data_IF_656922838127
#
_entry.id   IF_656922838127
#
_cell.length_a   1.000
_cell.length_b   1.000
_cell.length_c   1.000
_cell.angle_alpha   90.00
_cell.angle_beta   90.00
_cell.angle_gamma   90.00
#
_symmetry.space_group_name_H-M   'P 1'
#
loop_
_entity.id
_entity.type
_entity.pdbx_description
1 polymer ?
#
# COMPACT_ATOMS: atom_id res chain seq x y z
N UNK A 1 64.01 5.21 16.48
CA UNK A 1 62.49 5.53 15.78
C UNK A 1 61.50 5.05 17.04
N UNK A 2 60.99 6.19 16.79
CA UNK A 2 59.52 6.61 17.86
C UNK A 2 58.44 5.85 17.35
N UNK A 3 57.64 4.81 17.19
CA UNK A 3 56.45 4.44 17.04
C UNK A 3 55.93 5.39 17.30
N UNK A 4 54.73 6.25 16.24
CA UNK A 4 53.97 7.04 16.92
C UNK A 4 53.07 6.03 17.10
N UNK A 5 52.24 6.26 18.22
CA UNK A 5 51.43 5.79 18.96
C UNK A 5 49.67 6.27 18.95
N UNK A 6 49.49 6.54 17.70
CA UNK A 6 48.21 7.02 17.06
C UNK A 6 46.77 6.29 16.77
N UNK A 7 46.50 5.77 18.33
CA UNK A 7 45.79 4.84 18.28
C UNK A 7 45.24 5.31 19.12
N UNK A 8 45.02 6.50 19.98
CA UNK A 8 44.07 7.02 20.85
C UNK A 8 42.65 7.59 20.49
N UNK A 9 41.60 6.69 20.29
CA UNK A 9 40.08 7.23 20.01
C UNK A 9 39.92 8.57 20.86
N UNK A 10 39.62 9.52 20.80
CA UNK A 10 39.16 10.18 21.56
C UNK A 10 37.62 9.95 22.01
N UNK A 11 37.03 9.39 21.21
CA UNK A 11 35.87 8.35 21.92
C UNK A 11 35.43 7.89 23.06
N UNK A 12 36.63 7.12 22.79
CA UNK A 12 36.76 5.75 23.69
C UNK A 12 37.58 6.63 24.87
N UNK A 13 38.49 7.91 24.92
CA UNK A 13 38.56 8.01 25.89
C UNK A 13 37.41 9.20 26.74
N UNK A 14 36.25 9.44 26.63
CA UNK A 14 34.86 9.58 27.29
C UNK A 14 34.65 9.07 28.30
N UNK A 15 34.40 9.34 29.29
CA UNK A 15 33.17 8.55 30.64
C UNK A 15 32.34 7.80 30.09
N UNK A 16 31.79 6.15 30.65
CA UNK A 16 30.64 5.67 29.60
C UNK A 16 29.66 6.37 29.86
N UNK A 17 29.75 7.72 30.81
CA UNK A 17 28.30 8.14 31.29
C UNK A 17 28.02 9.70 29.97
N UNK A 18 29.40 9.45 29.15
CA UNK A 18 29.40 10.55 28.15
C UNK A 18 28.63 10.21 27.49
N UNK A 19 29.59 8.87 27.05
CA UNK A 19 29.47 7.98 25.67
C UNK A 19 27.50 7.67 25.75
N UNK A 20 27.18 7.07 26.66
CA UNK A 20 25.88 6.64 26.36
C UNK A 20 25.02 7.93 26.64
N UNK A 21 24.94 9.26 26.65
CA UNK A 21 24.22 10.39 26.52
C UNK A 21 24.31 9.96 25.29
N UNK A 22 25.34 10.34 24.54
CA UNK A 22 25.89 10.70 23.18
C UNK A 22 24.93 9.44 22.43
N UNK A 23 24.99 8.01 22.73
CA UNK A 23 23.86 7.19 22.30
C UNK A 23 22.59 7.73 22.44
N UNK A 24 22.09 8.13 23.23
CA UNK A 24 20.74 7.99 23.58
C UNK A 24 20.35 9.37 22.80
N UNK A 25 21.17 10.82 22.23
CA UNK A 25 20.81 11.53 21.36
C UNK A 25 20.84 10.91 19.57
N UNK A 26 21.67 10.07 19.47
CA UNK A 26 21.79 9.58 18.37
C UNK A 26 20.59 8.48 17.98
N UNK A 27 19.80 7.90 19.05
CA UNK A 27 18.72 7.02 19.00
C UNK A 27 17.99 8.06 18.75
N UNK A 28 17.25 9.19 19.75
CA UNK A 28 16.31 10.26 19.33
C UNK A 28 16.03 11.01 18.71
N UNK A 29 17.32 10.85 17.36
CA UNK A 29 17.17 12.09 16.30
C UNK A 29 16.28 10.52 15.74
N UNK A 30 15.48 12.03 15.21
CA UNK A 30 14.08 11.29 14.07
C UNK A 30 15.12 11.36 12.66
N UNK A 31 14.71 9.81 11.91
CA UNK A 31 15.46 9.80 10.80
C UNK A 31 14.04 9.64 9.82
N UNK A 32 14.15 10.02 8.71
CA UNK A 32 12.59 9.86 7.89
C UNK A 32 13.91 9.49 6.34
N UNK A 33 13.79 8.33 5.83
CA UNK A 33 14.06 8.02 4.71
C UNK A 33 12.84 7.56 3.91
N UNK A 34 12.86 8.09 2.65
CA UNK A 34 12.28 7.65 1.28
C UNK A 34 12.52 7.01 -0.05
N UNK A 35 11.77 6.04 0.39
CA UNK A 35 13.11 4.56 -1.04
C UNK A 35 11.85 4.45 -2.21
N UNK A 36 12.08 5.00 -3.08
CA UNK A 36 11.35 4.86 -4.55
C UNK A 36 11.77 4.77 -5.99
N UNK A 37 11.54 4.64 -6.71
CA UNK A 37 11.70 4.74 -7.85
C UNK A 37 11.32 5.97 -9.07
N UNK A 38 12.58 6.55 -10.12
CA UNK A 38 12.72 7.91 -10.50
C UNK A 38 12.70 7.61 -12.53
N UNK A 39 11.67 7.81 -13.05
CA UNK A 39 11.83 7.95 -14.70
C UNK A 39 13.75 8.43 -14.73
N UNK A 40 14.04 7.74 -15.70
CA UNK A 40 15.52 8.61 -16.25
C UNK A 40 15.01 9.41 -17.31
N UNK A 41 15.98 10.75 -17.08
CA UNK A 41 14.89 11.39 -18.51
C UNK A 41 16.47 12.37 -18.79
N UNK A 42 16.59 12.50 -20.42
CA UNK A 42 17.42 13.17 -21.24
C UNK A 42 17.16 14.09 -22.58
N UNK A 43 17.07 15.22 -21.81
CA UNK A 43 16.41 16.61 -22.83
C UNK A 43 15.35 16.55 -22.24
N UNK A 44 14.41 16.25 -20.80
CA UNK A 44 13.26 16.32 -20.99
C UNK A 44 12.55 14.63 -21.82
N UNK A 45 13.31 13.99 -22.31
CA UNK A 45 13.10 12.62 -22.85
C UNK A 45 13.49 11.99 -22.14
N UNK A 46 12.05 10.54 -21.94
CA UNK A 46 12.45 9.25 -21.19
C UNK A 46 13.58 8.44 -21.72
N UNK A 47 14.60 8.34 -20.90
CA UNK A 47 15.76 7.49 -21.43
C UNK A 47 15.58 5.88 -20.80
N UNK A 48 16.60 4.90 -21.40
CA UNK A 48 16.42 3.58 -20.78
C UNK A 48 18.29 3.74 -19.90
N UNK A 49 18.03 3.05 -18.52
CA UNK A 49 18.94 3.11 -17.56
C UNK A 49 19.67 1.89 -18.41
N UNK A 50 20.58 1.73 -19.08
CA UNK A 50 21.80 0.49 -19.86
C UNK A 50 22.80 0.69 -19.04
N UNK A 51 22.92 1.46 -18.40
CA UNK A 51 24.73 1.73 -17.73
C UNK A 51 23.97 1.30 -15.92
N UNK A 52 23.47 0.56 -15.40
CA UNK A 52 23.02 0.26 -14.16
C UNK A 52 23.97 -0.90 -14.05
N UNK A 53 25.08 -0.81 -13.08
CA UNK A 53 26.13 -1.74 -12.41
C UNK A 53 25.10 -2.74 -11.52
N UNK A 54 24.04 -2.50 -10.94
CA UNK A 54 23.07 -3.34 -10.36
C UNK A 54 21.77 -3.50 -10.70
N UNK A 55 21.62 -5.00 -11.27
CA UNK A 55 20.32 -5.02 -11.81
C UNK A 55 19.26 -5.40 -10.79
N UNK A 56 18.09 -5.18 -10.66
CA UNK A 56 16.82 -4.91 -9.41
C UNK A 56 15.97 -5.71 -10.11
N UNK A 57 15.82 -6.75 -9.86
CA UNK A 57 15.32 -8.05 -10.65
C UNK A 57 13.14 -7.14 -10.41
N UNK A 58 12.60 -7.30 -12.00
CA UNK A 58 11.19 -6.76 -11.68
C UNK A 58 11.52 -5.04 -12.10
N UNK A 59 12.56 -3.82 -11.49
CA UNK A 59 12.79 -2.87 -12.27
C UNK A 59 12.50 -2.49 -13.84
N UNK A 60 11.44 -1.91 -14.24
CA UNK A 60 11.80 -1.11 -15.78
C UNK A 60 13.20 -0.75 -15.80
N UNK A 61 14.26 -0.58 -17.24
CA UNK A 61 15.12 0.17 -16.90
C UNK A 61 14.91 1.39 -17.51
N UNK A 62 13.37 2.07 -17.76
CA UNK A 62 13.14 3.41 -17.61
C UNK A 62 12.86 3.76 -16.27
N UNK A 63 13.29 3.57 -15.09
CA UNK A 63 12.88 3.59 -13.72
C UNK A 63 14.48 3.26 -13.20
N UNK A 64 15.03 4.75 -12.63
CA UNK A 64 16.13 4.14 -11.71
C UNK A 64 15.88 4.43 -9.85
N UNK A 65 16.37 3.59 -9.43
CA UNK A 65 16.18 3.38 -8.19
C UNK A 65 16.63 4.63 -7.19
N UNK A 66 16.26 5.31 -6.63
CA UNK A 66 16.25 6.57 -5.73
C UNK A 66 15.82 6.55 -4.32
N UNK A 67 16.77 6.86 -3.23
CA UNK A 67 16.37 6.77 -1.92
C UNK A 67 17.60 7.80 -1.49
N UNK A 68 16.26 8.59 -0.74
CA UNK A 68 16.53 10.58 0.36
C UNK A 68 16.41 10.07 1.78
N UNK A 69 17.63 11.26 2.43
CA UNK A 69 17.42 10.70 3.80
C UNK A 69 16.85 11.82 4.40
N UNK A 70 15.25 12.41 3.96
CA UNK A 70 14.23 12.89 4.25
C UNK A 70 13.18 12.21 3.78
N UNK A 71 12.20 12.76 4.51
CA UNK A 71 10.77 12.54 4.26
C UNK A 71 10.19 13.57 2.78
N UNK A 72 10.24 12.93 1.53
CA UNK A 72 9.92 13.45 0.28
C UNK A 72 8.60 12.65 -0.32
N UNK A 73 7.50 14.13 0.06
CA UNK A 73 6.24 13.55 -0.69
C UNK A 73 6.14 13.42 -1.96
N UNK A 74 6.92 14.28 -2.64
CA UNK A 74 6.83 14.17 -4.15
C UNK A 74 7.32 13.06 -4.64
N UNK A 75 8.16 11.72 -3.84
CA UNK A 75 8.72 10.58 -4.78
C UNK A 75 7.50 9.83 -4.11
N UNK A 76 6.48 9.79 -3.76
CA UNK A 76 5.53 9.01 -3.07
C UNK A 76 4.21 9.13 -4.07
N UNK A 77 3.93 10.57 -4.71
CA UNK A 77 3.55 11.07 -5.64
C UNK A 77 2.89 10.19 -6.92
N UNK A 78 2.26 9.69 -7.26
CA UNK A 78 1.76 9.20 -8.66
C UNK A 78 1.44 10.58 -9.77
N UNK A 79 0.49 11.34 -9.57
CA UNK A 79 0.08 12.01 -10.46
C UNK A 79 1.20 13.33 -10.87
N UNK A 80 2.84 13.04 -10.31
CA UNK A 80 3.78 13.87 -10.36
C UNK A 80 4.66 12.39 -10.43
N UNK A 81 5.49 11.68 -10.99
CA UNK A 81 6.14 10.87 -11.13
C UNK A 81 7.55 11.40 -10.92
N UNK A 82 8.07 11.03 -10.15
CA UNK A 82 9.71 11.68 -10.11
C UNK A 82 9.99 11.54 -11.31
N UNK A 83 11.38 12.56 -11.33
CA UNK A 83 11.97 12.46 -13.06
C UNK A 83 13.45 12.87 -12.27
N UNK A 84 14.45 12.12 -13.02
CA UNK A 84 15.69 12.50 -12.67
C UNK A 84 16.69 12.86 -13.69
N UNK A 85 16.92 13.71 -14.43
CA UNK A 85 17.44 14.19 -15.43
C UNK A 85 18.58 13.87 -15.74
N UNK A 86 19.49 13.66 -16.55
CA UNK A 86 20.45 12.73 -16.96
C UNK A 86 21.52 14.27 -17.91
N UNK A 87 21.27 15.30 -18.12
CA UNK A 87 21.81 15.91 -18.98
C UNK A 87 22.55 17.11 -18.39
N UNK A 88 22.26 17.34 -16.91
CA UNK A 88 23.45 17.67 -16.00
C UNK A 88 24.37 17.09 -15.73
N UNK A 89 25.84 17.29 -15.78
CA UNK A 89 26.70 16.37 -15.86
C UNK A 89 27.37 16.20 -14.39
N UNK A 90 26.98 16.71 -13.27
CA UNK A 90 26.57 16.87 -12.14
C UNK A 90 26.03 15.78 -11.50
N UNK A 91 27.06 14.03 -12.35
CA UNK A 91 26.80 13.19 -11.37
C UNK A 91 27.66 13.10 -9.99
N UNK A 92 28.49 14.32 -10.13
CA UNK A 92 29.12 14.13 -8.26
C UNK A 92 28.30 14.87 -7.28
N UNK A 93 27.34 15.26 -7.14
CA UNK A 93 26.34 15.27 -6.69
C UNK A 93 24.95 14.03 -5.72
N UNK A 94 25.28 13.37 -6.54
CA UNK A 94 24.68 11.76 -6.53
C UNK A 94 25.77 11.01 -5.59
N UNK A 95 26.89 11.58 -5.61
CA UNK A 95 27.44 10.34 -4.16
C UNK A 95 27.35 10.84 -3.16
N UNK A 96 26.22 11.81 -2.74
CA UNK A 96 25.28 11.88 -1.59
C UNK A 96 23.85 11.00 -1.49
N UNK A 97 23.71 10.12 -2.69
CA UNK A 97 22.85 9.07 -2.55
C UNK A 97 22.79 8.16 -2.29
N UNK A 98 24.28 7.45 -2.27
CA UNK A 98 24.03 6.19 -1.22
C UNK A 98 23.61 6.91 0.45
N UNK A 99 23.31 5.95 0.78
CA UNK A 99 22.39 6.54 2.59
C UNK A 99 23.20 5.72 2.99
N UNK A 100 24.16 6.57 3.43
CA UNK A 100 25.11 6.00 4.20
C UNK A 100 24.74 5.51 5.47
N UNK A 101 25.89 4.77 6.60
CA UNK A 101 25.64 4.30 7.46
C UNK A 101 24.32 5.44 8.20
N UNK A 102 23.13 5.16 9.12
CA UNK A 102 22.81 6.27 9.75
C UNK A 102 23.83 6.20 11.26
N UNK A 103 24.21 7.44 11.55
CA UNK A 103 25.06 7.15 12.97
C UNK A 103 25.06 6.08 14.01
N UNK A 104 24.37 5.56 14.14
CA UNK A 104 23.66 4.49 14.93
C UNK A 104 24.40 3.06 14.23
N UNK A 105 24.13 2.91 13.32
CA UNK A 105 24.75 1.81 12.68
C UNK A 105 26.18 1.88 12.08
N UNK A 106 27.04 3.49 12.10
CA UNK A 106 28.18 3.21 11.83
C UNK A 106 29.14 3.10 12.97
N UNK A 107 28.30 3.43 14.35
CA UNK A 107 28.91 3.26 15.71
C UNK A 107 29.02 1.70 16.20
N UNK A 108 27.42 1.10 15.81
CA UNK A 108 27.72 -0.69 15.99
C UNK A 108 28.94 -1.28 14.74
N UNK A 109 29.32 -0.97 13.81
CA UNK A 109 30.14 -1.38 13.19
C UNK A 109 31.79 -0.89 13.32
N UNK A 110 32.17 0.36 14.26
CA UNK A 110 33.15 0.68 14.71
C UNK A 110 34.03 -0.03 15.38
N UNK A 111 33.23 -0.59 16.72
CA UNK A 111 34.06 -1.16 18.25
C UNK A 111 33.44 -2.32 18.68
N UNK A 112 33.68 -2.89 18.99
CA UNK A 112 32.85 -4.16 19.96
C UNK A 112 32.34 -3.31 21.49
N UNK A 113 33.15 -2.68 21.84
CA UNK A 113 33.02 -2.33 22.86
C UNK A 113 31.97 -1.43 22.76
N UNK A 114 31.57 -0.33 21.64
CA UNK A 114 30.91 0.55 21.40
C UNK A 114 29.35 -0.08 21.17
N UNK A 115 29.35 -1.30 20.28
CA UNK A 115 28.65 -2.02 19.93
C UNK A 115 27.67 -2.50 20.94
N UNK A 116 28.53 -3.35 22.26
CA UNK A 116 27.99 -4.25 23.25
C UNK A 116 26.91 -3.18 24.46
N UNK A 117 27.81 -1.57 24.44
CA UNK A 117 27.07 -0.54 25.25
C UNK A 117 26.31 0.21 24.37
N UNK A 118 25.67 0.67 23.24
CA UNK A 118 25.17 0.55 22.08
C UNK A 118 24.28 -0.63 22.30
N UNK A 119 24.26 -1.62 22.60
CA UNK A 119 23.13 -2.39 21.93
C UNK A 119 22.66 -2.68 23.72
N UNK A 120 22.73 -2.44 24.57
CA UNK A 120 22.48 -2.51 26.21
C UNK A 120 21.97 -1.14 26.43
N UNK A 121 22.11 -0.06 25.72
CA UNK A 121 21.61 1.11 26.01
C UNK A 121 19.98 1.11 25.13
N UNK A 122 20.30 0.55 23.86
CA UNK A 122 18.60 0.55 23.55
C UNK A 122 18.06 -0.61 24.08
N UNK A 123 18.59 -1.90 24.75
CA UNK A 123 17.64 -2.86 25.20
C UNK A 123 17.19 -1.85 26.79
N UNK A 124 18.12 -1.00 27.48
CA UNK A 124 17.45 -0.70 28.59
C UNK A 124 16.40 0.77 28.06
N UNK A 125 16.24 1.33 26.61
CA UNK A 125 15.40 2.46 26.45
C UNK A 125 14.07 1.66 26.04
N UNK A 126 14.31 0.53 25.66
CA UNK A 126 13.11 -0.53 25.11
C UNK A 126 12.52 -1.06 26.48
N UNK A 127 13.17 -0.72 27.21
CA UNK A 127 12.50 -1.93 28.98
C UNK A 127 12.01 -0.53 29.52
N UNK A 128 12.31 0.54 29.23
CA UNK A 128 11.53 1.69 29.84
C UNK A 128 10.51 2.13 29.22
N UNK A 129 11.13 2.14 27.84
CA UNK A 129 9.75 2.33 26.90
C UNK A 129 8.63 1.66 26.97
N UNK A 130 8.49 0.48 27.27
CA UNK A 130 7.86 -0.79 27.51
C UNK A 130 7.49 -0.57 28.81
N UNK A 131 7.72 -0.22 30.01
CA UNK A 131 7.47 0.46 30.96
C UNK A 131 6.66 1.63 31.22
N UNK A 132 7.06 2.33 30.31
CA UNK A 132 6.29 3.86 30.27
C UNK A 132 5.14 3.66 29.03
N UNK A 133 5.06 2.49 28.26
CA UNK A 133 3.71 2.24 27.33
C UNK A 133 2.66 2.54 27.88
N UNK A 134 1.61 3.10 27.53
CA UNK A 134 0.02 2.91 28.17
C UNK A 134 -0.42 1.59 26.79
N UNK A 135 -0.94 0.81 27.61
CA UNK A 135 -1.63 -0.67 27.06
C UNK A 135 -3.02 -0.27 26.49
N UNK A 136 -3.16 -0.61 25.17
CA UNK A 136 -4.85 -0.33 24.97
C UNK A 136 -5.83 -1.54 25.66
N UNK A 137 -6.99 -1.49 25.97
CA UNK A 137 -8.13 -2.73 26.38
C UNK A 137 -7.45 -4.06 25.93
N UNK A 138 -7.05 -3.93 24.61
CA UNK A 138 -6.95 -5.08 23.94
C UNK A 138 -5.40 -5.88 24.28
N UNK A 139 -4.78 -4.98 24.85
CA UNK A 139 -2.90 -5.40 25.08
C UNK A 139 -2.13 -5.08 24.40
N UNK A 140 -2.23 -4.35 23.73
CA UNK A 140 -1.50 -3.52 22.79
C UNK A 140 -0.33 -2.16 23.23
N UNK A 141 0.22 -2.04 22.95
CA UNK A 141 1.00 -0.34 23.47
C UNK A 141 0.52 0.73 22.25
N UNK A 142 0.28 1.16 22.75
CA UNK A 142 -0.57 3.06 22.06
C UNK A 142 0.79 3.48 21.37
N UNK A 143 0.38 3.55 20.26
CA UNK A 143 1.18 4.82 19.61
C UNK A 143 0.56 6.15 20.23
N UNK A 144 1.05 6.58 21.34
CA UNK A 144 1.06 8.18 21.83
C UNK A 144 2.14 8.88 20.26
N UNK A 145 1.30 9.12 19.26
CA UNK A 145 1.66 9.65 17.68
C UNK A 145 3.11 10.79 17.87
N UNK A 146 3.30 11.17 19.05
CA UNK A 146 4.05 12.21 19.38
C UNK A 146 5.96 11.61 19.94
N UNK A 147 5.69 10.07 20.29
CA UNK A 147 6.90 9.47 19.86
C UNK A 147 7.80 9.37 18.54
N UNK A 148 7.98 10.50 17.90
CA UNK A 148 8.71 10.09 16.50
C UNK A 148 10.04 10.10 16.34
N UNK A 149 10.83 9.52 17.71
CA UNK A 149 12.10 9.11 17.56
C UNK A 149 12.03 7.66 17.00
N UNK A 150 13.71 7.96 16.14
CA UNK A 150 14.34 6.64 15.57
C UNK A 150 14.10 6.37 13.95
N UNK A 151 13.82 5.44 13.33
CA UNK A 151 14.02 5.47 12.07
C UNK A 151 12.63 4.96 11.35
N UNK A 152 11.89 5.86 10.79
CA UNK A 152 11.16 6.44 10.32
C UNK A 152 11.24 5.66 8.20
N UNK A 153 10.41 4.78 8.11
CA UNK A 153 10.46 4.59 6.30
C UNK A 153 9.79 4.54 5.32
N UNK A 154 9.43 5.65 4.50
CA UNK A 154 8.76 5.60 3.51
C UNK A 154 9.13 4.79 2.14
N UNK A 155 8.25 3.85 1.93
CA UNK A 155 8.54 3.40 0.58
C UNK A 155 7.21 3.27 -0.65
N UNK A 156 7.77 3.56 -1.83
CA UNK A 156 6.52 3.58 -2.67
C UNK A 156 6.39 2.28 -3.53
N UNK A 157 5.23 1.85 -3.44
CA UNK A 157 4.77 0.44 -4.08
C UNK A 157 4.28 0.51 -5.43
N UNK A 158 4.71 0.35 -6.17
CA UNK A 158 5.41 -1.74 -6.07
C UNK A 158 7.04 -1.47 -6.35
N UNK A 159 7.37 0.02 -6.83
CA UNK A 159 9.28 -0.02 -7.06
C UNK A 159 9.96 0.13 -6.20
N UNK A 160 9.68 0.99 -5.26
CA UNK A 160 10.60 1.39 -3.95
C UNK A 160 10.69 0.02 -2.83
N UNK A 161 9.73 -0.72 -2.95
CA UNK A 161 9.90 -2.36 -2.18
C UNK A 161 10.62 -2.88 -2.80
N UNK A 162 10.82 -2.65 -4.48
CA UNK A 162 11.68 -3.51 -5.01
C UNK A 162 13.51 -3.18 -5.08
N UNK A 163 13.09 -1.98 -4.73
CA UNK A 163 15.00 -1.23 -4.18
C UNK A 163 15.40 -1.30 -2.90
N UNK A 164 13.96 -1.34 -1.91
CA UNK A 164 14.20 -1.44 -0.41
C UNK A 164 15.05 -3.00 -0.32
N UNK A 165 14.14 -3.88 -0.91
CA UNK A 165 14.83 -5.10 -1.11
C UNK A 165 16.23 -5.61 -1.62
N UNK A 166 16.38 -4.68 -2.27
CA UNK A 166 17.73 -5.05 -3.02
C UNK A 166 19.04 -4.40 -2.50
N UNK A 167 18.95 -3.07 -2.27
CA UNK A 167 20.09 -2.02 -1.89
C UNK A 167 19.77 -1.67 -0.81
N UNK A 168 18.67 -2.04 -0.18
CA UNK A 168 18.94 -1.37 1.43
C UNK A 168 18.51 -2.34 1.92
N UNK A 169 18.56 -3.42 2.47
CA UNK A 169 17.76 -4.73 3.00
C UNK A 169 17.75 -4.47 4.79
N UNK A 170 19.16 -3.68 5.42
CA UNK A 170 19.96 -3.41 6.69
C UNK A 170 19.10 -1.93 7.08
N UNK A 171 17.72 -1.55 6.43
CA UNK A 171 17.15 -0.74 6.94
C UNK A 171 15.95 -1.04 7.40
N UNK A 172 15.82 -2.37 7.14
CA UNK A 172 13.94 -2.89 7.77
C UNK A 172 14.30 -3.38 9.24
N UNK A 173 15.44 -3.58 9.19
CA UNK A 173 15.89 -4.37 11.24
C UNK A 173 16.14 -3.37 11.86
N UNK A 174 16.19 -1.91 11.40
CA UNK A 174 15.85 -0.53 12.28
C UNK A 174 15.01 0.08 12.31
N UNK A 175 13.77 -0.30 11.36
CA UNK A 175 13.37 0.85 11.04
C UNK A 175 11.93 1.32 12.18
N UNK A 176 11.83 1.44 12.65
CA UNK A 176 10.18 1.81 14.18
C UNK A 176 9.11 2.05 13.26
N UNK A 177 9.26 2.65 12.13
CA UNK A 177 8.01 2.94 11.36
C UNK A 177 8.06 3.00 9.82
N UNK A 178 7.09 1.83 9.61
CA UNK A 178 7.32 2.01 7.50
C UNK A 178 6.12 2.16 7.53
N UNK A 179 6.37 2.94 6.41
CA UNK A 179 4.82 3.53 5.38
C UNK A 179 5.08 3.15 4.23
N UNK A 180 4.17 2.29 3.36
CA UNK A 180 4.03 1.87 2.00
C UNK A 180 3.17 2.49 1.76
N UNK A 181 3.52 3.20 0.43
CA UNK A 181 2.10 4.01 -0.38
C UNK A 181 2.25 3.60 -1.91
N UNK A 182 1.36 3.35 -2.38
CA UNK A 182 1.36 3.29 -3.71
C UNK A 182 -0.36 2.28 -4.29
N UNK A 183 -0.05 2.01 -5.50
CA UNK A 183 -1.34 1.71 -6.11
C UNK A 183 -1.20 0.17 -6.62
N UNK A 184 -2.21 -0.07 -6.61
CA UNK A 184 -2.35 -1.68 -7.47
C UNK A 184 -3.75 -1.92 -8.53
N UNK A 185 -2.96 -2.03 -9.79
CA UNK A 185 -3.92 -2.46 -11.02
C UNK A 185 -4.14 -3.89 -11.25
N UNK A 186 -5.40 -4.64 -11.28
CA UNK A 186 -5.09 -6.36 -10.94
C UNK A 186 -4.82 -6.09 -12.67
N UNK A 187 -4.18 -7.22 -13.05
CA UNK A 187 -4.04 -7.93 -14.20
C UNK A 187 -5.09 -8.05 -14.89
N UNK A 188 -5.59 -7.61 -16.09
CA UNK A 188 -6.55 -8.19 -16.91
C UNK A 188 -6.60 -9.47 -17.27
N UNK A 189 -7.88 -10.22 -16.67
CA UNK A 189 -7.57 -11.55 -17.04
C UNK A 189 -7.62 -11.45 -18.76
N UNK A 190 -6.93 -11.78 -19.55
CA UNK A 190 -7.15 -12.59 -20.70
C UNK A 190 -8.38 -12.50 -21.42
N UNK A 191 -9.15 -11.49 -22.15
CA UNK A 191 -9.59 -11.62 -22.88
C UNK A 191 -9.78 -10.25 -23.85
N UNK A 192 -9.25 -10.71 -24.96
CA UNK A 192 -9.39 -9.03 -26.25
C UNK A 192 -8.13 -8.12 -26.13
N UNK A 193 -7.00 -8.84 -26.68
CA UNK A 193 -5.90 -7.94 -26.98
C UNK A 193 -6.63 -7.08 -28.18
N UNK A 194 -6.47 -5.76 -28.62
CA UNK A 194 -6.76 -4.49 -29.63
C UNK A 194 -5.52 -5.10 -30.27
N UNK A 195 -5.95 -5.78 -31.76
CA UNK A 195 -5.76 -6.20 -33.03
C UNK A 195 -4.76 -5.23 -33.36
N UNK A 196 -3.45 -6.62 -33.54
CA UNK A 196 -3.00 -6.13 -34.67
C UNK A 196 -3.65 -6.57 -36.15
N UNK A 197 -3.40 -6.27 -37.26
CA UNK A 197 -4.14 -6.49 -38.44
C UNK A 197 -3.27 -7.38 -39.16
N UNK A 198 -3.52 -8.50 -39.46
CA UNK A 198 -2.88 -9.82 -40.17
C UNK A 198 -3.78 -10.72 -40.92
N UNK A 199 -4.34 -10.67 -41.99
CA UNK A 199 -4.57 -11.39 -42.78
C UNK A 199 -4.81 -13.09 -42.57
N UNK A 200 -5.97 -14.04 -41.67
CA UNK A 200 -6.02 -15.29 -42.67
C UNK A 200 -7.39 -15.94 -42.27
N UNK A 201 -8.36 -15.66 -43.25
CA UNK A 201 -9.18 -16.61 -43.09
C UNK A 201 -9.01 -17.86 -43.29
N UNK A 202 -8.95 -18.99 -42.46
CA UNK A 202 -9.89 -19.90 -42.95
C UNK A 202 -10.82 -21.05 -41.48
N UNK A 203 -12.11 -20.65 -41.33
CA UNK A 203 -12.87 -22.26 -41.51
C UNK A 203 -12.81 -23.39 -40.18
N UNK A 204 -13.59 -23.17 -39.12
CA UNK A 204 -14.28 -24.53 -38.87
C UNK A 204 -15.11 -24.41 -37.59
N UNK A 205 -16.10 -23.94 -38.03
CA UNK A 205 -17.53 -24.97 -37.01
C UNK A 205 -17.06 -25.83 -35.43
N UNK A 206 -18.48 -25.37 -34.37
CA UNK A 206 -18.32 -26.14 -33.64
C UNK A 206 -18.97 -27.67 -33.23
N UNK A 207 -18.97 -28.15 -32.04
CA UNK A 207 -18.61 -28.29 -30.63
C UNK A 207 -18.02 -29.47 -30.32
N UNK A 208 -17.63 -29.56 -28.69
CA UNK A 208 -17.46 -30.08 -27.75
C UNK A 208 -17.69 -29.70 -26.35
N UNK A 209 -18.90 -29.82 -25.53
CA UNK A 209 -19.63 -29.62 -24.41
C UNK A 209 -18.39 -30.73 -23.59
N UNK A 210 -18.82 -30.86 -22.50
CA UNK A 210 -17.99 -30.98 -20.95
C UNK A 210 -17.42 -30.76 -20.21
N UNK A 211 -17.29 -30.32 -18.97
CA UNK A 211 -17.68 -30.76 -17.72
C UNK A 211 -18.49 -29.79 -17.03
N UNK A 212 -19.15 -30.38 -16.20
CA UNK A 212 -20.57 -29.63 -15.01
C UNK A 212 -19.64 -30.36 -14.10
N UNK A 213 -19.16 -29.27 -12.69
CA UNK A 213 -19.32 -29.80 -11.92
C UNK A 213 -20.08 -29.23 -10.83
N UNK A 214 -21.13 -29.56 -10.23
CA UNK A 214 -21.89 -28.70 -9.51
C UNK A 214 -21.83 -29.42 -8.00
N UNK A 215 -21.43 -28.46 -7.09
CA UNK A 215 -21.51 -28.47 -5.43
C UNK A 215 -21.51 -27.47 -4.44
N UNK A 216 -21.86 -27.54 -3.90
CA UNK A 216 -22.67 -27.87 -2.11
C UNK A 216 -23.86 -26.52 -1.28
N UNK A 217 -24.95 -26.40 -1.83
CA UNK A 217 -25.46 -26.09 -0.40
C UNK A 217 -26.96 -26.08 -0.46
N UNK A 218 -27.88 -27.22 -0.23
CA UNK A 218 -28.96 -26.93 0.08
C UNK A 218 -29.01 -27.24 2.10
N UNK A 219 -29.86 -27.02 2.88
CA UNK A 219 -30.69 -28.39 3.38
C UNK A 219 -32.36 -27.55 3.09
N UNK A 220 -32.76 -28.93 2.51
CA UNK A 220 -33.68 -30.12 3.67
C UNK A 220 -34.41 -28.66 4.68
N UNK A 221 -35.66 -29.32 4.73
CA UNK A 221 -36.73 -30.77 4.10
C UNK A 221 -38.11 -30.30 4.85
N UNK A 222 -39.08 -30.83 3.77
CA UNK A 222 -40.38 -31.97 4.09
C UNK A 222 -41.57 -30.93 4.46
N UNK A 223 -42.66 -31.34 4.40
CA UNK A 223 -43.41 -32.19 3.40
C UNK A 223 -44.69 -31.82 2.91
N UNK A 224 -44.97 -32.64 1.50
CA UNK A 224 -46.12 -32.36 0.71
C UNK A 224 -47.38 -32.98 1.39
N UNK A 225 -48.83 -32.83 0.92
CA UNK A 225 -49.73 -33.57 0.77
C UNK A 225 -50.37 -32.76 -0.78
N UNK A 226 -50.58 -33.40 -1.81
CA UNK A 226 -51.59 -33.60 -2.48
C UNK A 226 -52.80 -33.04 -2.58
N UNK A 227 -53.74 -32.61 -3.41
CA UNK A 227 -54.92 -33.73 -4.02
C UNK A 227 -55.48 -32.61 -5.23
N UNK A 228 -55.92 -33.14 -6.19
CA UNK A 228 -56.12 -33.61 -7.51
C UNK A 228 -57.52 -32.48 -7.61
N UNK A 229 -57.53 -31.91 -9.11
CA UNK A 229 -58.82 -31.65 -10.15
C UNK A 229 -60.15 -31.39 -9.86
N UNK A 230 -61.03 -30.44 -10.11
CA UNK A 230 -61.63 -31.09 -11.17
C UNK A 230 -62.39 -29.63 -11.86
N UNK A 231 -63.00 -29.68 -12.75
CA UNK A 231 -63.67 -28.44 -13.81
C UNK A 231 -65.34 -28.71 -13.53
N UNK A 232 -65.74 -27.65 -14.08
CA UNK A 232 -66.93 -27.16 -14.55
C UNK A 232 -67.38 -25.92 -14.75
N UNK A 233 -67.36 -25.21 -15.44
CA UNK A 233 -68.05 -24.07 -16.15
C UNK A 233 -69.87 -24.50 -15.85
N UNK A 234 -71.03 -23.57 -16.31
CA UNK A 234 -71.34 -22.35 -16.55
C UNK A 234 -72.28 -21.54 -16.30
N UNK A 235 -72.39 -20.28 -16.53
CA UNK A 235 -73.24 -18.98 -16.42
C UNK A 235 -73.72 -18.38 -15.13
N UNK A 236 -74.10 -16.97 -15.80
CA UNK A 236 -74.59 -16.10 -16.58
C UNK A 236 -74.63 -14.69 -16.21
N UNK A 237 -74.23 -13.98 -16.87
CA UNK A 237 -74.30 -12.49 -17.06
C UNK A 237 -73.98 -11.15 -16.39
N UNK A 238 -73.04 -10.39 -16.82
CA UNK A 238 -73.95 -9.22 -17.30
C UNK A 238 -72.72 -8.06 -17.41
N UNK A 239 -72.38 -7.40 -18.52
CA UNK A 239 -71.72 -5.54 -18.77
C UNK A 239 -71.89 -4.98 -17.83
N UNK A 240 -70.90 -4.67 -17.48
CA UNK A 240 -71.45 -2.61 -17.14
C UNK A 240 -69.70 -1.99 -17.08
N UNK A 241 -69.77 -0.97 -17.90
CA UNK A 241 -68.34 -0.35 -18.08
C UNK A 241 -67.90 0.14 -16.86
N UNK A 242 -66.61 0.23 -16.39
CA UNK A 242 -65.92 0.43 -15.71
C UNK A 242 -64.47 0.78 -16.43
N UNK A 243 -64.16 1.81 -16.66
CA UNK A 243 -62.88 2.50 -17.37
C UNK A 243 -61.91 2.59 -15.78
N UNK A 244 -61.00 1.63 -16.03
CA UNK A 244 -59.96 1.36 -15.42
C UNK A 244 -58.62 2.31 -15.79
N UNK A 245 -58.74 3.60 -15.32
CA UNK A 245 -57.64 3.90 -15.61
C UNK A 245 -56.49 4.01 -14.96
N UNK A 246 -55.69 2.79 -15.17
CA UNK A 246 -54.26 2.57 -14.56
C UNK A 246 -53.23 3.41 -15.43
N UNK A 247 -52.91 4.31 -14.76
CA UNK A 247 -51.40 4.80 -15.66
C UNK A 247 -50.41 4.47 -15.23
N UNK A 248 -49.97 4.05 -16.15
CA UNK A 248 -48.65 2.89 -16.87
C UNK A 248 -47.65 3.80 -16.28
N UNK A 249 -46.85 3.67 -15.25
CA UNK A 249 -45.84 4.48 -14.37
C UNK A 249 -44.76 4.30 -15.26
N UNK A 250 -44.69 5.56 -16.22
CA UNK A 250 -43.61 5.66 -17.50
C UNK A 250 -41.72 5.24 -16.86
N UNK A 251 -41.68 4.09 -16.59
CA UNK A 251 -40.37 3.46 -16.71
C UNK A 251 -39.28 4.27 -17.35
N UNK A 252 -39.19 5.67 -16.31
CA UNK A 252 -37.84 6.19 -17.01
C UNK A 252 -36.80 5.58 -17.16
N UNK A 253 -36.42 5.34 -18.64
CA UNK A 253 -35.03 4.63 -18.96
C UNK A 253 -34.34 6.29 -18.61
N UNK A 254 -33.42 5.90 -17.63
CA UNK A 254 -32.29 6.41 -17.37
C UNK A 254 -31.12 6.45 -18.30
N UNK A 255 -31.15 7.93 -19.20
CA UNK A 255 -30.26 7.85 -19.91
C UNK A 255 -29.24 6.88 -19.91
N UNK A 256 -27.96 6.89 -20.63
CA UNK A 256 -26.81 6.34 -19.95
C UNK A 256 -25.87 7.70 -19.61
N UNK A 257 -24.75 7.44 -18.37
CA UNK A 257 -24.58 8.99 -18.08
C UNK A 257 -23.83 9.57 -19.15
N UNK A 258 -24.14 10.90 -18.95
CA UNK A 258 -23.45 12.00 -19.39
C UNK A 258 -22.16 11.72 -20.05
N UNK A 259 -21.83 11.95 -20.76
CA UNK A 259 -20.17 11.90 -21.58
C UNK A 259 -19.61 12.09 -20.34
N UNK A 260 -19.31 13.22 -19.09
CA UNK A 260 -18.96 13.97 -18.36
C UNK A 260 -18.28 12.75 -17.48
N UNK A 261 -18.91 11.55 -16.74
CA UNK A 261 -18.29 10.33 -15.96
C UNK A 261 -17.45 9.47 -17.04
N UNK A 262 -17.60 9.58 -18.01
CA UNK A 262 -17.07 8.81 -19.27
C UNK A 262 -15.82 9.14 -19.29
N UNK A 263 -15.54 10.58 -19.08
CA UNK A 263 -14.02 11.54 -19.68
C UNK A 263 -13.12 10.79 -17.85
N UNK A 264 -13.69 10.60 -16.82
CA UNK A 264 -13.02 10.97 -15.60
C UNK A 264 -12.49 9.48 -15.69
N UNK A 265 -13.53 8.45 -16.02
CA UNK A 265 -12.87 7.23 -15.94
C UNK A 265 -11.60 6.96 -16.71
N UNK A 266 -11.72 7.54 -17.83
CA UNK A 266 -10.92 7.30 -18.83
C UNK A 266 -9.44 8.09 -19.26
N UNK A 267 -9.32 8.77 -17.95
CA UNK A 267 -8.26 9.27 -17.49
C UNK A 267 -7.20 8.54 -16.30
N UNK A 268 -7.85 7.57 -15.42
CA UNK A 268 -7.59 6.92 -14.38
C UNK A 268 -6.55 5.86 -14.97
N UNK A 269 -7.04 5.50 -16.00
CA UNK A 269 -5.71 4.03 -16.29
C UNK A 269 -4.48 4.98 -16.73
N UNK A 270 -4.47 6.57 -17.36
CA UNK A 270 -3.26 6.80 -17.79
C UNK A 270 -2.34 7.16 -16.90
N UNK A 271 -3.05 7.57 -15.95
CA UNK A 271 -2.41 7.73 -14.22
C UNK A 271 -1.67 6.82 -13.47
N UNK A 272 -2.71 5.42 -13.73
CA UNK A 272 -2.22 4.57 -12.93
C UNK A 272 -2.07 3.43 -13.85
N UNK A 273 -0.64 3.24 -14.44
CA UNK A 273 -0.55 2.01 -15.44
C UNK A 273 -0.93 1.04 -14.89
N UNK A 274 -1.27 -0.02 -15.53
CA UNK A 274 -0.74 -1.63 -15.24
C UNK A 274 0.85 -1.94 -14.86
N UNK A 275 1.45 -2.86 -14.40
CA UNK A 275 2.66 -3.15 -14.35
C UNK A 275 2.99 -4.83 -15.26
N UNK A 276 3.76 -4.60 -14.80
CA UNK A 276 4.47 -5.64 -15.82
C UNK A 276 4.28 -6.88 -15.22
N UNK A 277 3.82 -8.10 -15.69
CA UNK A 277 3.94 -9.29 -15.02
C UNK A 277 5.08 -9.76 -13.73
N UNK A 278 6.44 -9.23 -14.68
CA UNK A 278 7.20 -9.49 -14.03
C UNK A 278 7.79 -8.67 -12.89
N UNK A 279 7.29 -7.39 -13.09
CA UNK A 279 7.28 -6.60 -12.03
C UNK A 279 6.64 -6.46 -10.62
N UNK A 280 5.04 -6.90 -11.00
CA UNK A 280 3.71 -7.59 -10.21
C UNK A 280 4.56 -8.73 -9.12
N UNK A 281 5.05 -9.95 -10.19
CA UNK A 281 5.21 -10.86 -9.18
C UNK A 281 6.81 -10.48 -8.17
N UNK A 282 7.50 -9.81 -8.58
CA UNK A 282 9.16 -9.57 -7.81
C UNK A 282 8.80 -8.81 -6.86
N UNK A 283 7.58 -7.85 -6.75
CA UNK A 283 6.98 -6.77 -6.05
C UNK A 283 6.30 -7.47 -4.86
N UNK A 284 5.24 -8.28 -4.88
CA UNK A 284 4.59 -9.14 -4.42
C UNK A 284 5.60 -9.91 -3.25
N UNK A 285 6.66 -10.77 -3.97
CA UNK A 285 7.64 -11.43 -3.33
C UNK A 285 8.32 -10.75 -2.50
N UNK A 286 9.02 -9.50 -3.38
CA UNK A 286 9.44 -8.73 -2.15
C UNK A 286 8.76 -7.83 -1.08
N UNK A 287 7.31 -7.49 -1.27
CA UNK A 287 6.43 -6.81 0.05
C UNK A 287 6.58 -8.20 0.90
N UNK A 288 6.18 -8.94 0.79
CA UNK A 288 6.00 -10.36 1.15
C UNK A 288 7.23 -10.63 2.27
N UNK A 289 8.73 -10.48 1.79
CA UNK A 289 9.47 -10.56 2.77
C UNK A 289 9.85 -9.87 3.37
N UNK A 290 9.39 -8.52 3.46
CA UNK A 290 9.55 -7.08 4.04
C UNK A 290 8.54 -7.60 5.03
N UNK A 291 7.75 -7.75 5.13
CA UNK A 291 6.41 -7.95 5.90
C UNK A 291 6.83 -9.27 7.28
N UNK A 292 7.57 -10.26 6.76
CA UNK A 292 8.12 -11.07 7.16
C UNK A 292 9.57 -10.88 8.11
N UNK A 293 10.13 -10.10 7.43
CA UNK A 293 11.10 -9.42 8.35
C UNK A 293 10.76 -7.94 8.76
N UNK A 294 9.32 -7.32 9.19
CA UNK A 294 9.00 -6.89 10.25
C UNK A 294 8.30 -6.79 10.91
N UNK A 295 7.87 -8.74 11.74
CA UNK A 295 6.76 -9.35 11.93
C UNK A 295 7.85 -10.78 12.04
N UNK A 296 8.55 -10.18 12.49
CA UNK A 296 9.35 -12.35 13.04
C UNK A 296 8.56 -12.44 14.25
N UNK A 297 8.94 -13.91 14.51
CA UNK A 297 8.63 -14.05 15.93
C UNK A 297 8.79 -13.97 16.74
N UNK A 298 10.03 -13.31 16.96
CA UNK A 298 10.77 -12.67 17.78
C UNK A 298 11.01 -11.42 17.91
N UNK A 299 10.87 -10.29 19.38
CA UNK A 299 11.32 -8.92 19.80
C UNK A 299 11.46 -8.59 18.65
N UNK A 300 10.74 -7.86 17.87
CA UNK A 300 11.02 -6.53 16.85
C UNK A 300 11.03 -5.59 17.71
N UNK A 301 12.34 -4.16 16.99
CA UNK A 301 11.97 -2.98 17.47
C UNK A 301 10.93 -2.00 16.36
N UNK A 302 10.11 -2.67 15.40
CA UNK A 302 9.37 -2.42 15.27
C UNK A 302 7.58 -1.98 15.76
N UNK A 303 7.44 -0.47 15.63
CA UNK A 303 6.41 -0.06 16.27
C UNK A 303 5.29 -0.31 15.85
N UNK A 304 5.47 0.25 14.03
CA UNK A 304 4.19 0.43 13.23
C UNK A 304 4.58 -0.08 12.07
N UNK A 305 3.77 -0.82 11.14
CA UNK A 305 3.56 -0.70 9.71
C UNK A 305 1.92 0.24 9.52
N UNK A 306 1.99 1.24 8.72
CA UNK A 306 1.16 1.76 7.62
C UNK A 306 1.23 1.23 6.48
N UNK A 307 0.31 1.05 5.53
CA UNK A 307 0.16 0.81 3.84
C UNK A 307 -1.16 1.70 3.85
N UNK A 308 -0.69 2.68 2.88
CA UNK A 308 -1.75 2.88 1.70
C UNK A 308 -1.66 2.86 0.36
N UNK A 309 -2.87 1.74 0.38
CA UNK A 309 -2.88 1.15 -0.86
C UNK A 309 -3.89 2.03 -1.71
N UNK A 310 -4.11 2.20 -3.15
CA UNK A 310 -4.81 2.94 -3.90
C UNK A 310 -5.49 1.59 -5.03
N UNK A 311 -6.54 1.34 -4.96
CA UNK A 311 -7.10 0.49 -6.12
C UNK A 311 -8.38 1.23 -7.14
N UNK A 312 -7.22 1.70 -8.15
CA UNK A 312 -8.36 2.76 -9.31
C UNK A 312 -9.15 1.80 -10.19
N UNK A 313 -10.17 2.54 -9.78
CA UNK A 313 -11.39 2.69 -10.96
C UNK A 313 -12.22 2.39 -10.49
N UNK A 314 -14.12 2.23 -10.89
CA UNK A 314 -15.54 2.36 -10.36
C UNK A 314 -15.58 0.98 -9.00
N UNK A 315 -15.12 -0.12 -9.88
CA UNK A 315 -15.59 -1.60 -9.97
C UNK A 315 -14.16 -2.21 -8.56
N UNK A 316 -13.21 -1.64 -8.47
CA UNK A 316 -12.36 -2.06 -7.93
C UNK A 316 -12.36 -2.58 -6.15
N UNK A 317 -13.34 -2.51 -5.59
CA UNK A 317 -13.19 -3.35 -4.18
C UNK A 317 -13.66 -4.42 -4.16
N UNK A 318 -13.53 -5.17 -5.41
CA UNK A 318 -13.70 -6.67 -6.10
C UNK A 318 -12.22 -6.98 -6.02
N UNK A 319 -11.24 -6.30 -6.44
CA UNK A 319 -9.97 -7.04 -6.54
C UNK A 319 -9.21 -6.37 -5.01
N UNK A 320 -9.46 -5.83 -4.15
CA UNK A 320 -9.15 -5.75 -3.04
C UNK A 320 -8.93 -7.07 -2.11
N UNK A 321 -9.90 -7.79 -2.30
CA UNK A 321 -10.25 -9.55 -1.59
C UNK A 321 -10.26 -10.81 -2.55
N UNK A 322 -10.77 -10.55 -3.60
CA UNK A 322 -11.17 -11.55 -5.01
C UNK A 322 -9.78 -12.12 -5.45
N UNK A 323 -8.52 -10.81 -5.48
CA UNK A 323 -7.69 -11.40 -5.76
C UNK A 323 -6.60 -12.17 -5.11
N UNK A 324 -6.17 -12.90 -5.72
CA UNK A 324 -5.06 -13.26 -5.01
C UNK A 324 -3.55 -13.18 -4.90
N UNK A 325 -3.66 -12.14 -5.67
CA UNK A 325 -2.26 -11.43 -5.82
C UNK A 325 -2.41 -9.93 -5.59
N UNK A 326 -3.17 -9.65 -4.84
CA UNK A 326 -3.78 -8.63 -4.33
C UNK A 326 -3.31 -8.10 -2.50
N UNK A 327 -2.29 -7.12 -3.16
CA UNK A 327 -0.98 -6.45 -2.27
C UNK A 327 -1.49 -6.81 -0.58
N UNK A 328 -2.75 -6.64 -0.23
CA UNK A 328 -3.87 -6.66 0.79
C UNK A 328 -3.66 -8.31 1.36
N UNK A 329 -3.97 -8.78 0.76
CA UNK A 329 -3.44 -10.61 0.79
C UNK A 329 -2.34 -11.50 1.53
N UNK A 330 -1.13 -10.87 0.74
CA UNK A 330 0.26 -10.51 1.02
C UNK A 330 0.12 -10.67 1.94
N UNK A 331 0.00 -9.11 2.35
CA UNK A 331 0.62 -8.49 3.73
C UNK A 331 -0.37 -9.17 4.71
N UNK A 332 -1.33 -9.43 4.76
CA UNK A 332 -2.24 -10.51 6.17
C UNK A 332 -1.72 -11.72 5.58
N UNK A 333 -1.52 -12.62 4.98
CA UNK A 333 -0.29 -14.11 4.71
C UNK A 333 0.64 -13.95 5.75
N UNK A 334 1.70 -12.77 5.19
CA UNK A 334 2.74 -12.65 5.78
C UNK A 334 3.03 -12.22 7.30
N UNK A 335 1.80 -11.47 7.57
CA UNK A 335 1.82 -10.58 9.33
C UNK A 335 1.43 -12.42 9.67
N UNK A 336 2.63 -12.63 11.30
CA UNK A 336 2.15 -13.77 11.78
C UNK A 336 1.37 -13.43 13.21
N UNK A 337 1.25 -12.50 13.31
CA UNK A 337 0.73 -12.15 14.84
C UNK A 337 0.87 -10.14 14.94
N UNK A 338 0.01 -9.94 15.58
CA UNK A 338 -0.26 -8.46 15.52
C UNK A 338 -1.85 -7.80 15.73
N UNK A 339 -2.03 -6.59 15.74
CA UNK A 339 -3.45 -5.61 15.50
C UNK A 339 -2.92 -4.96 14.40
N UNK A 340 -4.05 -5.93 13.63
CA UNK A 340 -4.37 -5.32 12.39
C UNK A 340 -5.42 -4.48 12.50
N UNK A 341 -5.88 -3.13 12.02
CA UNK A 341 -6.64 -2.32 11.60
C UNK A 341 -6.68 -1.44 10.15
N UNK A 342 -7.88 -2.14 9.45
CA UNK A 342 -8.40 -1.75 8.36
C UNK A 342 -9.16 -1.07 8.11
N UNK A 343 -8.69 0.50 7.24
CA UNK A 343 -10.06 1.13 7.01
C UNK A 343 -9.90 1.02 5.36
N UNK A 344 -11.03 1.01 4.79
CA UNK A 344 -11.53 0.93 3.49
C UNK A 344 -12.07 1.87 3.14
N UNK A 345 -11.63 2.53 2.04
CA UNK A 345 -12.02 4.02 1.69
C UNK A 345 -12.88 3.75 0.09
N UNK A 346 -14.59 3.57 0.06
CA UNK A 346 -14.83 3.74 -1.27
C UNK A 346 -15.67 4.72 -2.28
N UNK A 347 -14.75 4.98 -3.27
CA UNK A 347 -15.07 6.36 -3.86
C UNK A 347 -15.59 5.93 -5.91
N UNK A 348 -16.03 6.91 -6.07
CA UNK A 348 -16.47 6.80 -7.24
C UNK A 348 -14.87 6.68 -8.42
N UNK A 349 -14.04 7.20 -7.82
CA UNK A 349 -12.84 6.94 -8.72
C UNK A 349 -12.17 5.32 -8.47
N UNK A 350 -12.45 5.22 -7.56
CA UNK A 350 -11.39 3.95 -6.81
C UNK A 350 -11.64 3.79 -5.37
N UNK A 351 -11.19 2.75 -4.77
CA UNK A 351 -10.93 1.89 -3.51
C UNK A 351 -9.46 2.34 -3.00
N UNK A 352 -9.27 3.24 -1.46
CA UNK A 352 -8.54 3.22 -1.12
C UNK A 352 -8.18 2.38 0.10
N UNK A 353 -7.30 1.97 0.51
CA UNK A 353 -6.83 0.98 1.76
C UNK A 353 -6.18 1.55 2.56
N UNK A 354 -6.74 1.73 3.68
CA UNK A 354 -5.02 2.13 5.11
C UNK A 354 -5.52 1.11 5.92
N UNK A 355 -3.97 0.61 6.26
CA UNK A 355 -4.10 -0.90 6.64
C UNK A 355 -2.99 -0.22 8.13
N UNK A 356 -3.16 -0.29 9.11
CA UNK A 356 -2.10 -0.44 10.16
C UNK A 356 -1.84 -1.80 11.08
N UNK A 357 -0.40 -2.06 11.15
CA UNK A 357 -0.09 -3.26 11.70
C UNK A 357 0.67 -3.06 13.20
N UNK A 358 0.53 -3.29 14.27
CA UNK A 358 1.35 -3.23 15.28
C UNK A 358 1.69 -4.31 15.74
N UNK A 359 2.97 -5.09 15.98
CA UNK A 359 3.64 -6.52 16.25
C UNK A 359 3.17 -6.68 17.62
N UNK A 360 1.84 -7.93 17.65
CA UNK A 360 2.02 -8.54 18.79
C UNK A 360 2.32 -10.04 18.83
N UNK A 361 3.04 -10.91 19.11
CA UNK A 361 3.04 -11.82 18.82
C UNK A 361 2.47 -13.58 19.14
N UNK A 362 1.95 -12.92 20.62
CA UNK A 362 0.82 -14.07 20.54
C UNK A 362 -0.40 -14.11 20.29
N UNK A 363 -1.18 -12.83 19.82
CA UNK A 363 -2.33 -12.72 19.18
C UNK A 363 -2.38 -11.88 18.11
N UNK A 364 -3.30 -12.36 17.39
CA UNK A 364 -3.73 -11.87 15.84
C UNK A 364 -5.20 -11.24 15.90
N UNK A 365 -5.55 -9.66 15.87
CA UNK A 365 -6.70 -9.39 16.10
C UNK A 365 -6.54 -8.18 14.60
N UNK A 366 -7.58 -8.54 13.96
CA UNK A 366 -8.02 -7.70 12.66
C UNK A 366 -9.21 -6.89 13.17
N UNK A 367 -9.27 -6.01 12.69
CA UNK A 367 -10.19 -5.15 12.85
C UNK A 367 -10.68 -3.97 11.54
N UNK A 368 -11.99 -3.96 11.08
CA UNK A 368 -12.06 -3.36 9.71
C UNK A 368 -12.78 -2.34 10.19
N UNK A 369 -12.91 -1.06 8.67
CA UNK A 369 -14.10 -0.62 8.72
C UNK A 369 -14.18 -0.11 7.73
N UNK A 370 -15.45 0.63 7.40
CA UNK A 370 -16.02 0.85 5.94
C UNK A 370 -16.59 2.29 6.11
N UNK A 371 -15.79 2.99 4.93
CA UNK A 371 -15.91 4.76 4.84
C UNK A 371 -16.38 5.09 3.34
N UNK A 372 -17.68 5.89 3.59
CA UNK A 372 -17.55 6.09 2.46
C UNK A 372 -16.50 7.09 1.86
N UNK A 373 -15.88 7.28 0.46
CA UNK A 373 -14.56 8.18 0.47
C UNK A 373 -15.26 9.19 -0.19
N UNK A 374 -15.36 10.51 0.44
CA UNK A 374 -15.93 11.75 0.17
C UNK A 374 -14.58 12.96 0.99
N UNK A 375 -14.58 14.20 0.00
CA UNK A 375 -13.48 14.76 -0.41
C UNK A 375 -13.15 15.70 1.04
N UNK A 376 -14.10 15.52 2.07
CA UNK A 376 -13.95 15.85 3.73
C UNK A 376 -13.50 14.67 4.54
N UNK A 377 -13.48 13.26 3.88
CA UNK A 377 -12.38 12.37 4.77
C UNK A 377 -10.91 12.69 4.62
N UNK A 378 -10.35 13.45 3.89
CA UNK A 378 -8.88 13.06 3.67
C UNK A 378 -8.40 14.38 4.18
N UNK A 379 -9.20 15.77 4.26
CA UNK A 379 -9.34 16.51 5.19
C UNK A 379 -9.02 16.64 6.67
N UNK A 380 -8.31 15.88 7.27
CA UNK A 380 -8.60 16.17 9.15
C UNK A 380 -10.30 16.34 9.55
N UNK A 381 -9.73 14.78 10.51
CA UNK A 381 -10.65 15.02 11.76
C UNK A 381 -10.23 15.95 12.81
N UNK A 382 -9.98 17.56 12.50
CA UNK A 382 -9.97 18.27 13.48
C UNK A 382 -10.30 19.53 13.08
N UNK A 383 -11.89 19.92 13.04
CA UNK A 383 -12.36 21.21 13.16
C UNK A 383 -13.97 21.30 12.75
N UNK A 384 -14.49 21.61 14.18
CA UNK A 384 -15.67 21.39 14.48
C UNK A 384 -15.91 22.98 13.95
N UNK A 385 -17.00 22.99 12.52
CA UNK A 385 -17.53 24.04 11.96
C UNK A 385 -18.09 24.23 11.12
N UNK A 386 -19.43 23.90 11.34
CA UNK A 386 -20.01 23.78 9.42
C UNK A 386 -20.07 24.61 8.69
N UNK A 387 -19.51 23.04 7.63
CA UNK A 387 -19.60 23.22 6.10
C UNK A 387 -20.55 22.76 5.64
N UNK A 388 -22.12 22.72 5.05
CA UNK A 388 -22.98 22.27 4.65
C UNK A 388 -22.37 20.52 3.57
N UNK A 389 -23.02 19.75 3.74
CA UNK A 389 -22.75 18.49 3.35
C UNK A 389 -22.55 19.02 1.18
N UNK A 390 -21.60 19.17 0.97
CA UNK A 390 -21.22 19.24 -0.41
C UNK A 390 -20.97 17.69 -0.72
N UNK A 391 -22.07 16.91 -1.62
CA UNK A 391 -21.37 15.88 -1.89
C UNK A 391 -20.24 15.96 -2.34
N UNK A 392 -19.14 16.39 -2.22
CA UNK A 392 -17.85 16.51 -3.06
C UNK A 392 -17.51 15.27 -3.83
N UNK A 393 -16.97 14.88 -5.25
CA UNK A 393 -16.76 13.84 -5.89
C UNK A 393 -15.16 13.89 -5.62
N UNK A 394 -14.96 12.63 -5.45
CA UNK A 394 -13.11 12.74 -5.57
C UNK A 394 -12.34 13.25 -6.60
N UNK A 395 -11.38 13.83 -6.65
CA UNK A 395 -11.05 14.24 -7.62
C UNK A 395 -9.31 13.49 -7.58
N UNK A 396 -8.31 13.25 -8.90
CA UNK A 396 -7.45 12.85 -8.82
C UNK A 396 -6.34 13.18 -7.84
N UNK A 397 -6.19 14.57 -7.68
CA UNK A 397 -5.50 14.87 -6.27
C UNK A 397 -5.87 14.33 -5.11
N UNK A 398 -6.78 14.38 -4.91
CA UNK A 398 -7.68 13.66 -3.71
C UNK A 398 -6.73 11.93 -3.60
N UNK A 399 -7.12 11.46 -4.64
CA UNK A 399 -5.98 10.29 -4.51
C UNK A 399 -4.77 9.92 -4.32
N UNK A 400 -3.80 11.03 -4.85
CA UNK A 400 -2.51 11.72 -4.37
C UNK A 400 -2.34 12.14 -3.44
N UNK A 401 -3.07 12.92 -2.85
CA UNK A 401 -2.87 13.43 -1.43
C UNK A 401 -3.23 12.08 -0.60
N UNK A 402 -4.03 11.06 -0.60
CA UNK A 402 -3.99 9.96 0.23
C UNK A 402 -2.99 9.32 0.34
N UNK A 403 -2.48 8.74 -1.02
CA UNK A 403 -0.93 8.49 -0.88
C UNK A 403 0.09 9.05 -0.52
N UNK A 404 0.29 10.14 -0.50
CA UNK A 404 1.28 11.20 0.44
C UNK A 404 0.78 11.52 2.13
N UNK A 405 -0.25 10.47 2.29
CA UNK A 405 -0.16 10.53 3.80
C UNK A 405 -0.66 11.75 4.54
N UNK A 406 -1.04 12.95 3.67
CA UNK A 406 -1.16 14.18 4.61
C UNK A 406 -2.13 14.44 5.70
N UNK A 407 -2.19 13.01 6.22
CA UNK A 407 -3.69 12.98 7.10
C UNK A 407 -3.04 13.15 8.61
N UNK A 408 -1.51 13.57 8.52
CA UNK A 408 -1.12 12.98 9.79
C UNK A 408 -0.10 14.05 10.78
N UNK A 409 0.21 15.32 10.08
CA UNK A 409 0.91 16.18 10.55
C UNK A 409 -0.02 17.38 11.30
#
# INVERSE_FOLDING_TARGET
MSVSDSSYSGFLSLPTEIRCQIYEYLLTEEHAITVSAGYTTCFGNRIQDRARKIEIPGLPLDLAPLARRYYDPSLLSVAKPPTIPVDNGHMEDIEGERLGFSAPVALLLTSRLINDELTDCTRRRCHIAQARSTVDADGVVQDDGENQEGLSLYVSYPYGVLVLKNQYPYLLKQARRVYISGYYTPRPENGLDPRDPDMSDDERLTPSSSFAVSSFNAPASGPSTSFTRSASNPSTRSARHGVSINPTRPRLRLDPPLARESRHANNVPRIFPSFSASTSNEALAALAHLIATLFPKHTTPLAKLTTHILFPGENSYGSVWGDDNSPVSHILRSIRGGKIAMKVMRGSLGTGLKLTARPKPETRIVSTSWVNWKKGDIAGRGGAMNMRRAGGRLSVSDLDAFLMGEEES
#
